data_IF_380784560479
#
_entry.id   IF_380784560479
#
_cell.length_a   1.000
_cell.length_b   1.000
_cell.length_c   1.000
_cell.angle_alpha   90.00
_cell.angle_beta   90.00
_cell.angle_gamma   90.00
#
_symmetry.space_group_name_H-M   'P 1'
#
loop_
_entity.id
_entity.type
_entity.pdbx_description
1 polymer ?
#
# COMPACT_ATOMS: atom_id res chain seq x y z
N UNK A 1 -1.71 -72.65 -1.78
CA UNK A 1 -0.28 -72.11 -2.34
C UNK A 1 -0.16 -70.82 -1.89
N UNK A 2 1.00 -70.63 -1.18
CA UNK A 2 1.50 -69.34 -0.44
C UNK A 2 2.25 -68.18 -1.46
N UNK A 3 1.43 -67.13 -1.48
CA UNK A 3 2.05 -65.78 -1.73
C UNK A 3 1.81 -65.06 -0.60
N UNK A 4 3.00 -64.54 0.07
CA UNK A 4 3.84 -63.41 0.02
C UNK A 4 4.76 -63.15 -0.61
N UNK A 5 5.61 -62.17 -0.68
CA UNK A 5 5.46 -60.86 0.03
C UNK A 5 5.78 -60.25 -1.29
N UNK A 6 4.94 -59.92 -2.23
CA UNK A 6 5.86 -58.87 -3.61
C UNK A 6 4.81 -57.41 -3.51
N UNK A 7 3.87 -57.62 -3.04
CA UNK A 7 2.66 -55.93 -3.05
C UNK A 7 3.54 -54.79 -2.12
N UNK A 8 4.12 -55.21 -0.79
CA UNK A 8 4.29 -54.82 0.30
C UNK A 8 5.83 -53.88 -0.10
N UNK A 9 6.28 -54.33 -0.86
CA UNK A 9 7.44 -53.58 -0.78
C UNK A 9 7.67 -53.04 -1.85
N UNK A 10 6.60 -52.69 -3.28
CA UNK A 10 6.59 -52.04 -4.36
C UNK A 10 5.76 -50.26 -3.63
N UNK A 11 5.19 -51.13 -2.76
CA UNK A 11 4.62 -49.82 -1.92
C UNK A 11 5.26 -49.21 -1.31
N UNK A 12 6.24 -49.71 -0.15
CA UNK A 12 7.56 -49.10 0.74
C UNK A 12 8.28 -48.21 -0.49
N UNK A 13 8.72 -48.84 -1.44
CA UNK A 13 9.66 -48.36 -2.62
C UNK A 13 9.58 -47.26 -3.19
N UNK A 14 7.72 -47.28 -3.74
CA UNK A 14 7.63 -46.05 -4.12
C UNK A 14 7.61 -45.02 -3.45
N UNK A 15 6.63 -45.31 -1.83
CA UNK A 15 6.69 -43.98 -0.91
C UNK A 15 7.87 -43.39 -0.40
N UNK A 16 9.05 -44.25 -0.14
CA UNK A 16 10.48 -43.88 -0.03
C UNK A 16 11.50 -43.15 -1.33
N UNK A 17 10.66 -43.30 -2.67
CA UNK A 17 11.38 -42.20 -3.53
C UNK A 17 10.64 -41.34 -3.64
N UNK A 18 9.44 -40.69 -3.72
CA UNK A 18 8.52 -39.69 -3.68
C UNK A 18 8.98 -39.29 -2.40
N UNK A 19 9.06 -39.33 -1.36
CA UNK A 19 9.33 -38.83 -0.22
C UNK A 19 10.72 -38.47 -0.20
N UNK A 20 11.69 -38.87 -1.11
CA UNK A 20 13.04 -38.28 -0.96
C UNK A 20 13.41 -38.00 -2.03
N UNK A 21 11.86 -37.31 -3.59
CA UNK A 21 12.30 -36.22 -4.35
C UNK A 21 11.50 -35.16 -3.75
N UNK A 22 10.90 -35.17 -2.49
CA UNK A 22 10.31 -34.41 -2.22
C UNK A 22 10.99 -33.62 -1.16
N UNK A 23 11.77 -34.12 -0.36
CA UNK A 23 13.13 -33.96 0.61
C UNK A 23 13.82 -33.25 -0.44
N UNK A 24 14.20 -33.66 -1.63
CA UNK A 24 15.28 -32.95 -2.63
C UNK A 24 14.59 -31.90 -3.18
N UNK A 25 13.32 -31.73 -3.45
CA UNK A 25 12.69 -30.60 -4.15
C UNK A 25 12.35 -29.39 -2.66
N UNK A 26 11.79 -29.72 -1.62
CA UNK A 26 12.21 -28.45 -0.67
C UNK A 26 13.68 -28.26 -0.20
N UNK A 27 14.86 -29.03 -0.36
CA UNK A 27 15.96 -28.74 -0.10
C UNK A 27 16.74 -28.01 -1.28
N UNK A 28 16.16 -28.09 -2.37
CA UNK A 28 17.06 -27.27 -3.46
C UNK A 28 16.67 -25.65 -4.08
N UNK A 29 15.43 -25.23 -3.25
CA UNK A 29 15.27 -23.89 -3.33
C UNK A 29 16.16 -22.33 -2.73
N UNK A 30 16.69 -22.89 -2.11
CA UNK A 30 17.77 -22.05 -1.30
C UNK A 30 19.10 -22.49 -1.11
N UNK A 31 19.61 -22.92 -2.05
CA UNK A 31 20.85 -23.18 -2.70
C UNK A 31 21.48 -22.43 -3.60
N UNK A 32 22.03 -21.10 -3.04
CA UNK A 32 23.35 -20.10 -3.80
C UNK A 32 23.22 -20.42 -5.58
N UNK A 33 22.56 -20.01 -5.95
CA UNK A 33 22.78 -19.52 -7.55
C UNK A 33 23.77 -18.35 -6.90
N UNK A 34 24.93 -18.32 -7.45
CA UNK A 34 25.81 -17.27 -7.75
C UNK A 34 25.20 -16.59 -8.63
N UNK A 35 24.13 -15.87 -8.07
CA UNK A 35 24.02 -14.66 -8.98
C UNK A 35 24.49 -13.26 -8.76
N UNK A 36 25.65 -13.54 -10.11
CA UNK A 36 26.89 -12.53 -9.86
C UNK A 36 26.36 -11.39 -10.03
N UNK A 37 25.41 -10.26 -9.27
CA UNK A 37 24.59 -9.56 -9.19
C UNK A 37 25.41 -8.21 -9.85
N UNK A 38 25.62 -7.36 -11.01
CA UNK A 38 26.53 -6.16 -11.27
C UNK A 38 26.43 -5.14 -10.49
N UNK A 39 25.24 -4.75 -9.58
CA UNK A 39 25.62 -4.06 -8.66
C UNK A 39 25.06 -4.56 -7.31
N UNK A 40 25.33 -3.79 -6.01
CA UNK A 40 24.62 -4.57 -4.59
C UNK A 40 24.89 -2.85 -3.89
N UNK A 41 24.05 -2.86 -3.24
CA UNK A 41 23.76 -1.71 -2.69
C UNK A 41 23.00 -1.77 -0.70
N UNK A 42 22.98 -1.31 0.06
CA UNK A 42 22.89 -1.44 1.31
C UNK A 42 21.96 -2.46 1.64
N UNK A 43 20.77 -2.18 0.79
CA UNK A 43 19.63 -2.77 1.39
C UNK A 43 19.65 -4.31 1.09
N UNK A 44 20.68 -4.92 1.02
CA UNK A 44 20.83 -6.52 0.52
C UNK A 44 21.06 -6.87 2.44
N UNK A 45 21.37 -5.71 3.65
CA UNK A 45 21.41 -6.06 4.44
C UNK A 45 19.97 -6.09 5.92
N UNK A 46 18.77 -5.91 5.34
CA UNK A 46 17.61 -5.51 5.21
C UNK A 46 16.95 -7.03 5.43
N UNK A 47 15.62 -6.68 6.79
CA UNK A 47 14.59 -7.62 6.68
C UNK A 47 13.55 -7.78 5.96
N UNK A 48 13.17 -6.81 5.67
CA UNK A 48 11.92 -6.47 4.59
C UNK A 48 12.13 -6.95 3.26
N UNK A 49 11.15 -7.90 2.85
CA UNK A 49 11.60 -8.52 1.05
C UNK A 49 11.18 -7.62 0.05
N UNK A 50 10.80 -6.48 0.72
CA UNK A 50 10.68 -5.44 -0.32
C UNK A 50 11.54 -4.59 -0.34
N UNK A 51 12.44 -4.14 0.28
CA UNK A 51 13.78 -3.76 0.38
C UNK A 51 14.58 -4.61 -0.38
N UNK A 52 15.05 -5.95 -0.22
CA UNK A 52 15.71 -6.63 -0.38
C UNK A 52 15.81 -6.92 -1.86
N UNK A 53 14.06 -6.78 -2.64
CA UNK A 53 13.77 -6.68 -3.95
C UNK A 53 14.93 -5.65 -4.83
N UNK A 54 14.97 -4.38 -4.05
CA UNK A 54 15.74 -3.59 -4.54
C UNK A 54 17.67 -3.23 -4.43
N UNK A 55 17.96 -4.75 -3.40
CA UNK A 55 19.33 -4.73 -2.91
C UNK A 55 19.84 -4.56 -4.02
N UNK A 56 19.58 -5.07 -5.45
CA UNK A 56 21.06 -5.32 -6.62
C UNK A 56 20.52 -4.05 -7.60
N UNK A 57 20.12 -2.81 -7.37
CA UNK A 57 19.09 -1.74 -8.38
C UNK A 57 20.68 -0.93 -8.41
N UNK A 58 21.19 -0.42 -9.45
CA UNK A 58 22.36 0.74 -10.19
C UNK A 58 22.22 2.01 -9.00
N UNK A 59 20.91 2.06 -8.90
CA UNK A 59 20.96 3.17 -7.74
C UNK A 59 21.04 2.77 -6.09
N UNK A 60 22.12 3.47 -5.71
CA UNK A 60 22.83 3.05 -4.53
C UNK A 60 22.15 3.72 -3.31
N UNK A 61 20.43 2.22 -2.90
CA UNK A 61 20.10 2.94 -2.11
C UNK A 61 20.98 2.64 -0.72
N UNK A 62 20.14 3.54 0.29
CA UNK A 62 20.25 2.99 1.65
C UNK A 62 18.76 3.18 2.38
N UNK A 63 18.62 2.14 3.58
CA UNK A 63 17.49 2.15 4.14
C UNK A 63 17.51 3.46 4.73
N UNK A 64 16.56 3.75 5.41
CA UNK A 64 16.37 4.78 6.15
C UNK A 64 16.91 5.11 7.57
N UNK A 65 17.46 5.93 7.88
CA UNK A 65 18.44 5.63 9.31
C UNK A 65 19.33 7.22 9.29
N UNK A 66 20.27 6.92 10.13
CA UNK A 66 20.89 8.48 10.56
C UNK A 66 21.95 8.65 9.61
N UNK A 67 22.70 6.92 9.31
CA UNK A 67 23.64 6.88 7.83
C UNK A 67 23.55 7.63 7.07
N UNK A 68 22.14 7.18 6.17
CA UNK A 68 22.03 8.10 5.10
C UNK A 68 21.67 9.30 5.35
N UNK A 69 21.46 10.12 6.47
CA UNK A 69 20.98 11.59 6.41
C UNK A 69 22.46 11.94 6.79
N UNK A 70 23.11 11.43 7.51
CA UNK A 70 24.75 12.32 7.72
C UNK A 70 25.40 12.38 6.37
N UNK A 71 26.03 11.05 5.63
CA UNK A 71 25.85 10.91 4.17
C UNK A 71 25.18 12.40 3.60
N UNK A 72 24.26 12.27 3.79
CA UNK A 72 23.81 13.57 2.75
C UNK A 72 23.98 15.27 3.37
N UNK A 73 23.90 15.04 4.87
CA UNK A 73 24.55 16.36 5.21
C UNK A 73 26.19 16.49 5.32
N UNK A 74 27.06 15.44 5.44
CA UNK A 74 28.17 15.59 4.58
C UNK A 74 28.77 16.02 3.29
N UNK A 75 28.04 15.55 2.38
CA UNK A 75 28.22 15.48 0.91
C UNK A 75 27.16 16.63 0.70
N UNK A 76 26.71 16.91 1.28
CA UNK A 76 25.41 18.73 0.92
C UNK A 76 25.08 18.04 -0.54
N UNK A 77 24.06 17.05 -0.04
CA UNK A 77 23.19 16.70 -1.64
C UNK A 77 21.85 16.84 -0.53
N UNK A 78 20.90 16.95 -1.60
CA UNK A 78 19.47 16.54 -1.47
C UNK A 78 19.13 15.10 -1.45
N UNK A 79 18.34 14.59 -0.54
CA UNK A 79 17.74 13.19 -0.04
C UNK A 79 16.28 12.80 -1.37
N UNK A 80 16.72 11.96 -1.88
CA UNK A 80 15.43 11.40 -2.77
C UNK A 80 14.72 10.31 -1.68
N UNK A 81 14.04 9.95 -1.22
CA UNK A 81 13.30 9.26 -0.42
C UNK A 81 11.80 8.76 -1.27
N UNK A 82 12.22 7.31 -1.42
CA UNK A 82 11.24 6.60 -2.21
C UNK A 82 10.28 5.55 -1.15
N UNK A 83 9.37 5.55 -1.04
CA UNK A 83 8.26 5.00 -0.07
C UNK A 83 7.47 4.31 -1.06
N UNK A 84 7.50 2.72 -0.65
CA UNK A 84 6.25 1.77 -1.33
C UNK A 84 6.35 0.68 -0.06
N UNK A 85 6.35 -0.70 -1.26
CA UNK A 85 5.45 -1.87 -0.34
C UNK A 85 5.90 -3.01 -1.20
N UNK A 86 5.74 -4.22 -0.89
CA UNK A 86 5.99 -5.51 -2.02
C UNK A 86 4.73 -5.43 -2.40
N UNK A 87 3.46 -5.35 -2.34
CA UNK A 87 2.59 -5.52 -3.58
C UNK A 87 1.90 -4.60 -4.06
N UNK A 88 2.80 -3.32 -4.00
CA UNK A 88 2.82 -2.39 -4.81
C UNK A 88 2.99 -2.36 -6.35
N UNK A 89 1.93 -2.33 -7.61
CA UNK A 89 2.11 -2.71 -8.49
C UNK A 89 3.21 -1.16 -9.35
N UNK A 90 2.38 -0.07 -8.72
CA UNK A 90 3.12 0.98 -9.54
C UNK A 90 4.41 1.49 -9.00
N UNK A 91 4.79 0.65 -7.94
CA UNK A 91 6.31 0.86 -7.25
C UNK A 91 7.58 -0.13 -8.08
N UNK A 92 6.72 -1.63 -8.56
CA UNK A 92 7.26 -2.19 -9.64
C UNK A 92 8.06 -1.93 -10.61
N UNK A 93 6.28 -1.27 -11.39
CA UNK A 93 6.70 -0.65 -12.81
C UNK A 93 7.58 0.52 -12.50
N UNK A 94 7.68 1.79 -11.57
CA UNK A 94 8.65 2.58 -11.14
C UNK A 94 10.31 2.18 -11.54
N UNK A 95 10.62 0.58 -10.68
CA UNK A 95 11.33 0.05 -10.18
C UNK A 95 12.14 -0.37 -12.01
N UNK A 96 11.41 -0.99 -11.99
CA UNK A 96 11.31 -1.72 -14.06
C UNK A 96 12.13 -0.38 -14.49
N UNK A 97 11.06 0.76 -15.01
CA UNK A 97 11.37 2.24 -15.76
C UNK A 97 12.36 2.78 -15.73
N UNK A 98 13.06 3.06 -14.28
CA UNK A 98 13.42 3.74 -13.77
C UNK A 98 14.79 3.82 -12.58
N UNK A 99 14.46 2.78 -12.43
CA UNK A 99 15.72 1.90 -10.69
C UNK A 99 16.47 1.29 -11.12
N UNK A 100 16.06 0.74 -11.97
CA UNK A 100 16.95 -0.59 -12.57
C UNK A 100 17.67 0.26 -14.09
N UNK A 101 17.40 1.46 -14.57
CA UNK A 101 17.96 2.11 -15.73
C UNK A 101 18.89 2.67 -15.30
N UNK A 102 20.32 2.14 -15.79
CA UNK A 102 21.61 2.76 -15.55
C UNK A 102 21.98 4.37 -15.76
N UNK A 103 21.35 4.80 -16.54
CA UNK A 103 21.62 6.09 -16.69
C UNK A 103 20.69 6.74 -15.45
N UNK A 104 19.43 6.86 -15.30
CA UNK A 104 19.04 6.99 -14.11
C UNK A 104 19.60 7.10 -12.74
N UNK A 105 20.09 5.77 -12.52
CA UNK A 105 20.80 5.57 -11.59
C UNK A 105 21.76 6.53 -11.13
N UNK A 106 22.41 6.31 -12.48
CA UNK A 106 24.02 7.32 -12.19
C UNK A 106 23.64 8.82 -12.38
N UNK A 107 22.32 9.39 -12.53
CA UNK A 107 21.92 10.97 -12.41
C UNK A 107 22.15 11.04 -11.16
N UNK A 108 20.98 9.84 -10.51
CA UNK A 108 20.55 9.81 -9.04
C UNK A 108 21.70 9.71 -7.50
N UNK A 109 22.73 8.74 -8.25
CA UNK A 109 23.62 8.79 -7.47
C UNK A 109 24.70 9.71 -7.53
N UNK A 110 25.09 10.43 -8.80
CA UNK A 110 25.69 11.71 -8.65
C UNK A 110 25.30 12.39 -8.03
N UNK A 111 24.00 12.88 -7.72
CA UNK A 111 23.11 14.21 -7.56
C UNK A 111 22.94 13.84 -5.80
N UNK A 112 22.37 13.23 -5.97
CA UNK A 112 21.75 12.87 -4.40
C UNK A 112 21.97 11.58 -3.48
N UNK A 113 21.30 11.91 -2.27
CA UNK A 113 21.20 10.16 -1.25
C UNK A 113 20.09 9.79 -1.28
N UNK A 114 19.89 8.26 -2.26
CA UNK A 114 19.01 7.69 -2.09
C UNK A 114 18.34 7.23 -1.08
N UNK A 115 17.03 6.96 -0.69
CA UNK A 115 16.41 6.23 0.51
C UNK A 115 15.36 5.57 0.21
N UNK A 116 15.66 4.02 0.12
CA UNK A 116 14.29 2.94 -0.18
C UNK A 116 13.75 3.09 1.39
N UNK A 117 12.24 3.24 1.00
CA UNK A 117 11.51 2.99 2.52
C UNK A 117 10.59 2.17 2.03
N UNK A 118 10.30 1.15 3.16
CA UNK A 118 9.36 -0.01 3.18
C UNK A 118 8.08 0.89 4.04
N UNK A 119 7.16 1.01 3.70
CA UNK A 119 5.78 1.60 4.96
C UNK A 119 5.59 0.56 5.76
N UNK A 120 5.24 -0.13 5.36
CA UNK A 120 4.69 -1.42 6.63
C UNK A 120 5.79 -1.50 7.66
N UNK A 121 7.30 -1.51 7.27
CA UNK A 121 8.39 -1.41 8.58
C UNK A 121 8.08 -0.10 8.98
N UNK A 122 7.90 0.86 8.34
CA UNK A 122 7.88 2.62 8.67
C UNK A 122 6.88 3.56 8.52
N UNK A 123 5.91 3.44 8.60
CA UNK A 123 4.56 3.91 8.52
C UNK A 123 4.65 5.14 8.97
N UNK A 124 5.39 5.44 9.83
CA UNK A 124 5.98 7.34 10.56
C UNK A 124 6.50 7.99 9.49
N UNK A 125 7.31 6.91 9.24
CA UNK A 125 7.77 8.42 8.06
C UNK A 125 7.04 7.86 6.92
N UNK A 126 6.12 7.15 6.35
CA UNK A 126 5.85 7.19 5.31
C UNK A 126 4.50 8.25 5.57
N UNK A 127 3.60 8.52 6.39
CA UNK A 127 2.76 9.29 7.23
C UNK A 127 3.55 10.88 6.78
N UNK A 128 4.78 11.41 7.66
CA UNK A 128 5.26 12.16 7.25
C UNK A 128 5.11 12.93 5.30
N UNK A 129 5.89 11.74 4.42
CA UNK A 129 6.01 12.57 3.41
C UNK A 129 4.63 12.38 2.74
N UNK A 130 3.87 11.73 2.80
CA UNK A 130 2.26 11.38 2.31
C UNK A 130 1.49 13.04 3.03
N UNK A 131 1.72 13.23 4.17
CA UNK A 131 1.09 14.58 4.20
C UNK A 131 1.43 15.60 3.53
N UNK A 132 3.45 15.80 3.52
CA UNK A 132 3.77 17.01 2.38
C UNK A 132 2.91 16.22 1.21
N UNK A 133 3.13 14.97 0.49
CA UNK A 133 2.14 15.18 -1.01
C UNK A 133 0.93 15.83 -1.22
N UNK A 134 0.22 15.57 0.37
CA UNK A 134 -1.33 16.08 0.43
C UNK A 134 -1.06 17.55 -0.13
N UNK A 135 0.00 18.32 1.06
CA UNK A 135 -0.28 19.35 1.04
C UNK A 135 0.59 20.30 -0.23
N UNK A 136 1.14 19.60 -1.14
CA UNK A 136 1.73 19.79 -2.43
C UNK A 136 0.46 19.91 -3.36
N UNK A 137 0.25 18.42 -3.75
CA UNK A 137 -0.91 18.14 -4.41
C UNK A 137 -2.22 18.00 -4.33
N UNK A 138 -2.72 18.39 -3.62
CA UNK A 138 -4.06 17.90 -2.84
C UNK A 138 -4.11 16.33 -3.21
N UNK A 139 -3.39 15.49 -3.10
CA UNK A 139 -3.74 13.85 -3.68
C UNK A 139 -2.16 13.28 -3.43
N UNK A 140 -1.94 12.11 -2.49
CA UNK A 140 -1.32 11.19 -1.92
C UNK A 140 -1.27 9.55 -2.83
N UNK A 141 -0.47 8.72 -2.78
CA UNK A 141 -0.30 7.84 -2.96
C UNK A 141 0.81 6.85 -2.92
N UNK A 142 1.25 5.82 -3.69
CA UNK A 142 2.89 4.96 -3.79
C UNK A 142 2.48 4.78 -5.27
N UNK A 143 3.75 3.81 -5.49
CA UNK A 143 5.17 4.74 -5.10
C UNK A 143 4.83 6.34 -4.70
N UNK A 144 5.62 6.41 -3.17
CA UNK A 144 5.53 8.12 -2.89
C UNK A 144 7.42 8.43 -3.15
N UNK A 145 7.57 9.60 -4.39
CA UNK A 145 8.14 9.85 -4.33
C UNK A 145 8.74 11.34 -3.93
N UNK A 146 9.45 11.52 -2.62
CA UNK A 146 9.84 12.69 -1.97
C UNK A 146 10.98 13.58 -2.31
N UNK A 147 11.44 14.40 -2.35
CA UNK A 147 12.82 15.38 -2.65
C UNK A 147 13.07 15.90 -1.17
N UNK A 148 14.14 15.37 -0.84
CA UNK A 148 14.01 16.74 0.80
C UNK A 148 15.21 17.45 1.12
N UNK A 149 15.60 18.28 1.74
CA UNK A 149 17.22 18.44 2.47
C UNK A 149 17.75 17.74 3.16
N UNK A 150 19.13 17.79 2.87
CA UNK A 150 20.15 17.03 3.94
C UNK A 150 19.29 16.40 5.52
N UNK A 151 18.84 17.86 5.72
CA UNK A 151 17.99 17.51 7.33
C UNK A 151 16.85 16.46 7.39
N UNK A 152 15.90 15.94 6.24
CA UNK A 152 15.02 15.54 5.78
C UNK A 152 13.83 15.93 5.26
N UNK A 153 13.90 17.45 5.52
CA UNK A 153 12.60 18.23 5.36
C UNK A 153 12.00 18.30 4.17
N UNK A 154 10.75 17.83 3.67
CA UNK A 154 10.36 17.53 2.15
C UNK A 154 10.40 18.93 1.50
N UNK A 155 10.53 19.02 0.31
CA UNK A 155 11.02 20.16 -0.70
C UNK A 155 9.67 19.70 -1.35
N UNK A 156 9.62 18.71 -2.13
CA UNK A 156 8.96 17.85 -3.12
C UNK A 156 8.48 16.78 -2.80
N UNK A 157 7.07 16.03 -3.59
CA UNK A 157 6.70 14.66 -3.17
C UNK A 157 5.58 14.68 -4.31
N UNK A 158 5.69 13.60 -4.75
CA UNK A 158 5.00 13.03 -5.79
C UNK A 158 4.49 12.10 -5.50
N UNK A 159 3.63 11.09 -6.85
CA UNK A 159 3.43 9.50 -6.89
C UNK A 159 4.32 9.01 -8.09
N UNK A 160 3.46 8.14 -8.94
CA UNK A 160 4.13 7.61 -9.95
C UNK A 160 5.05 8.74 -11.29
N UNK A 161 5.91 8.41 -11.17
CA UNK A 161 6.30 9.23 -12.51
C UNK A 161 7.03 8.30 -13.78
N UNK A 162 6.74 8.12 -14.87
CA UNK A 162 7.25 7.53 -15.86
C UNK A 162 8.86 7.91 -15.85
N UNK A 163 9.70 7.48 -16.59
CA UNK A 163 11.36 7.54 -16.89
C UNK A 163 11.51 9.12 -17.33
N UNK A 164 10.85 9.54 -18.59
CA UNK A 164 11.56 10.63 -18.95
C UNK A 164 10.62 11.94 -17.93
N UNK A 165 10.04 11.85 -17.27
CA UNK A 165 9.27 13.08 -15.98
C UNK A 165 10.04 12.74 -15.11
N UNK A 166 10.49 11.86 -14.58
CA UNK A 166 11.24 11.51 -13.48
C UNK A 166 12.89 12.05 -13.75
N UNK A 167 13.41 11.89 -14.75
CA UNK A 167 14.56 12.57 -14.91
C UNK A 167 14.57 13.74 -15.09
N UNK A 168 13.31 14.83 -15.65
CA UNK A 168 13.15 16.08 -15.39
C UNK A 168 13.16 16.76 -13.98
N UNK A 169 12.48 15.92 -13.19
CA UNK A 169 12.01 16.09 -11.76
C UNK A 169 13.27 16.07 -10.93
N UNK A 170 14.51 15.14 -11.26
CA UNK A 170 15.62 15.16 -10.67
C UNK A 170 16.45 15.89 -11.24
N UNK A 171 16.53 16.54 -12.35
CA UNK A 171 17.39 17.76 -12.85
C UNK A 171 16.95 19.09 -12.55
N UNK A 172 15.50 19.19 -12.32
CA UNK A 172 14.99 20.38 -11.52
C UNK A 172 15.67 20.52 -10.51
N UNK A 173 15.25 19.45 -9.63
CA UNK A 173 15.92 19.61 -8.07
C UNK A 173 17.34 20.14 -7.86
N UNK A 174 17.62 19.04 -9.12
CA UNK A 174 19.63 19.17 -8.74
C UNK A 174 19.73 20.51 -9.41
N UNK A 175 19.53 21.09 -10.13
CA UNK A 175 19.84 22.18 -10.26
C UNK A 175 19.44 23.41 -9.38
N UNK A 176 18.42 23.23 -9.02
CA UNK A 176 17.69 24.29 -7.94
C UNK A 176 18.62 24.42 -7.07
N UNK A 177 18.75 23.18 -6.71
CA UNK A 177 19.33 23.13 -5.10
C UNK A 177 20.86 24.19 -5.19
N UNK A 178 21.26 23.77 -6.46
CA UNK A 178 22.74 24.75 -6.53
C UNK A 178 22.71 26.31 -6.92
N UNK A 179 21.50 26.56 -7.90
CA UNK A 179 21.31 28.02 -7.82
C UNK A 179 20.12 28.79 -6.81
N UNK A 180 19.13 28.36 -6.39
CA UNK A 180 18.15 28.79 -6.16
C UNK A 180 17.92 28.05 -4.38
N UNK A 181 19.27 27.73 -4.18
CA UNK A 181 19.08 27.05 -2.62
C UNK A 181 18.05 27.51 -1.04
N UNK A 182 18.32 28.63 -1.60
CA UNK A 182 17.14 29.49 -0.13
C UNK A 182 15.51 29.50 -0.81
N UNK A 183 15.36 29.33 -1.57
CA UNK A 183 14.10 29.52 -2.08
C UNK A 183 13.09 28.15 -1.81
N UNK A 184 14.43 26.93 -2.23
CA UNK A 184 14.32 25.25 -1.98
C UNK A 184 14.02 25.35 -0.27
N UNK A 185 14.91 25.82 0.60
CA UNK A 185 15.04 26.17 1.96
C UNK A 185 14.00 26.34 2.60
N UNK A 186 13.39 27.43 2.01
CA UNK A 186 12.16 28.46 2.45
C UNK A 186 10.67 27.36 1.91
N UNK A 187 11.22 26.49 0.83
CA UNK A 187 9.95 25.67 0.60
C UNK A 187 9.53 24.84 1.88
N UNK A 188 10.82 23.97 2.21
CA UNK A 188 10.84 23.12 3.03
C UNK A 188 10.46 23.37 4.43
N UNK A 189 10.84 24.78 4.88
CA UNK A 189 10.40 25.42 5.78
C UNK A 189 8.51 25.26 6.20
N UNK A 190 7.77 25.80 5.00
CA UNK A 190 6.43 25.98 5.21
C UNK A 190 6.27 24.65 5.19
N UNK A 191 6.17 23.85 4.31
CA UNK A 191 5.89 22.56 3.77
C UNK A 191 6.02 21.56 5.15
N UNK A 192 7.25 21.76 6.03
CA UNK A 192 7.71 21.45 7.32
C UNK A 192 6.43 21.54 8.27
N UNK A 193 6.21 22.97 8.85
CA UNK A 193 5.30 23.95 9.56
C UNK A 193 3.59 23.50 9.08
N UNK A 194 3.44 22.97 7.69
CA UNK A 194 2.21 22.70 7.01
C UNK A 194 1.71 20.80 7.66
N UNK A 195 2.86 19.88 7.73
CA UNK A 195 2.87 18.95 8.26
C UNK A 195 2.91 19.09 9.45
N UNK A 196 3.38 19.71 10.43
CA UNK A 196 3.43 19.59 12.05
C UNK A 196 2.16 20.31 12.42
N UNK A 197 1.49 21.11 11.72
CA UNK A 197 0.09 21.47 11.69
C UNK A 197 -0.47 20.52 11.24
N UNK A 198 -0.99 19.38 10.65
CA UNK A 198 -1.22 18.65 10.40
C UNK A 198 -1.52 16.90 10.83
N UNK A 199 -0.21 16.82 11.47
CA UNK A 199 0.26 16.28 12.36
C UNK A 199 -0.42 16.14 14.26
N UNK A 200 -0.31 17.64 14.29
CA UNK A 200 -0.60 18.08 15.52
C UNK A 200 -2.45 18.68 15.76
N UNK A 201 -3.22 17.16 15.80
CA UNK A 201 -4.36 17.51 15.92
C UNK A 201 -4.45 18.37 17.64
N UNK A 202 -4.47 19.72 17.34
CA UNK A 202 -4.85 19.53 18.71
C UNK A 202 -6.12 19.74 19.12
N UNK A 203 -6.12 18.38 20.36
CA UNK A 203 -7.07 18.45 21.16
C UNK A 203 -7.30 19.72 21.67
N UNK A 204 -7.64 20.43 21.48
CA UNK A 204 -8.09 21.35 22.00
C UNK A 204 -9.28 20.63 23.70
N UNK A 205 -9.02 20.97 24.65
CA UNK A 205 -9.25 20.51 26.08
C UNK A 205 -10.47 20.81 26.25
N UNK A 206 -11.51 22.39 24.80
CA UNK A 206 -13.05 22.02 25.28
C UNK A 206 -13.36 21.26 24.39
N UNK A 207 -14.39 20.32 25.46
CA UNK A 207 -15.21 19.48 24.73
C UNK A 207 -16.03 20.33 23.80
N UNK A 208 -15.55 20.07 22.53
CA UNK A 208 -16.50 20.51 21.47
C UNK A 208 -17.59 19.25 21.54
N UNK A 209 -18.47 19.40 22.23
CA UNK A 209 -19.93 18.38 22.14
C UNK A 209 -20.30 18.31 20.58
N UNK A 210 -20.11 17.18 19.52
CA UNK A 210 -20.63 16.94 18.37
C UNK A 210 -22.13 17.35 18.03
N UNK A 211 -22.72 18.23 17.30
CA UNK A 211 -23.47 18.82 17.23
C UNK A 211 -24.54 17.84 15.95
N UNK A 212 -25.50 17.72 15.99
CA UNK A 212 -27.03 17.32 15.23
C UNK A 212 -26.01 18.08 13.70
N UNK A 213 -25.95 18.73 13.69
CA UNK A 213 -26.05 19.89 12.56
C UNK A 213 -24.44 19.52 12.12
N UNK A 214 -23.78 19.32 12.95
CA UNK A 214 -22.29 18.91 12.27
C UNK A 214 -22.09 17.79 11.32
N UNK A 215 -23.31 16.38 11.95
CA UNK A 215 -23.24 15.33 11.65
C UNK A 215 -24.19 15.77 10.17
N UNK A 216 -25.43 16.66 10.08
CA UNK A 216 -25.82 16.85 8.68
C UNK A 216 -24.89 17.17 7.86
N UNK A 217 -24.38 18.27 8.28
CA UNK A 217 -23.22 18.62 7.21
C UNK A 217 -22.39 17.99 6.60
N UNK A 218 -21.71 17.25 7.07
CA UNK A 218 -21.10 16.24 6.76
C UNK A 218 -21.61 14.96 6.24
N UNK A 219 -22.86 14.44 6.04
CA UNK A 219 -23.92 13.78 5.70
C UNK A 219 -24.23 14.83 4.56
N UNK A 220 -24.65 16.49 4.00
CA UNK A 220 -24.87 16.53 3.24
C UNK A 220 -23.50 17.07 2.22
N UNK A 221 -22.36 16.87 2.41
CA UNK A 221 -21.39 16.73 1.36
C UNK A 221 -21.29 15.09 0.74
N UNK A 222 -21.72 13.92 1.77
CA UNK A 222 -21.59 12.87 0.92
C UNK A 222 -22.34 12.37 0.12
N UNK A 223 -23.66 13.12 0.45
CA UNK A 223 -25.08 12.84 -0.39
C UNK A 223 -24.26 13.59 -1.67
N UNK A 224 -23.74 14.84 -1.98
CA UNK A 224 -23.66 15.34 -2.98
C UNK A 224 -22.65 14.89 -3.69
N UNK A 225 -21.78 14.14 -2.90
CA UNK A 225 -20.28 13.39 -3.30
C UNK A 225 -20.84 11.90 -3.78
N UNK A 226 -21.48 11.39 -3.50
CA UNK A 226 -21.79 9.52 -3.50
C UNK A 226 -22.49 9.47 -5.19
N UNK A 227 -21.92 8.05 -5.94
CA UNK A 227 -22.91 7.81 -6.76
C UNK A 227 -23.74 6.57 -6.35
N UNK A 228 -25.15 6.88 -6.32
CA UNK A 228 -26.41 5.97 -5.36
C UNK A 228 -26.31 5.00 -6.54
N UNK A 229 -26.33 5.01 -7.69
CA UNK A 229 -26.49 3.85 -8.69
C UNK A 229 -25.57 3.08 -8.94
N UNK A 230 -23.97 2.78 -8.72
CA UNK A 230 -22.54 2.20 -8.77
C UNK A 230 -22.32 2.17 -7.05
N UNK A 231 -22.89 3.01 -6.39
CA UNK A 231 -22.14 3.13 -4.92
C UNK A 231 -20.81 3.54 -4.74
N UNK A 232 -20.22 3.90 -3.43
CA UNK A 232 -19.31 4.53 -3.38
C UNK A 232 -18.93 5.93 -4.14
N UNK A 233 -18.22 6.85 -3.72
CA UNK A 233 -17.95 8.21 -4.57
C UNK A 233 -17.61 8.40 -6.22
N UNK A 234 -18.51 9.31 -6.36
CA UNK A 234 -18.66 9.92 -7.82
C UNK A 234 -17.10 9.74 -8.57
N UNK A 235 -17.00 9.28 -9.55
CA UNK A 235 -16.06 9.09 -10.36
C UNK A 235 -14.95 7.84 -10.31
N UNK A 236 -13.88 7.62 -11.15
CA UNK A 236 -13.20 6.80 -10.66
C UNK A 236 -11.80 7.45 -10.64
N UNK A 237 -10.91 6.70 -10.27
CA UNK A 237 -11.14 4.83 -9.75
C UNK A 237 -12.13 5.00 -8.23
N UNK A 238 -12.18 4.00 -7.61
CA UNK A 238 -12.83 3.73 -6.73
C UNK A 238 -12.67 2.68 -5.76
N UNK A 239 -12.10 3.75 -4.29
CA UNK A 239 -11.55 3.04 -3.30
C UNK A 239 -12.81 2.44 -2.21
N UNK A 240 -12.87 1.09 -1.74
CA UNK A 240 -13.64 0.31 -0.74
C UNK A 240 -13.35 1.86 0.56
N UNK A 241 -14.40 2.25 0.98
CA UNK A 241 -13.58 3.57 2.14
C UNK A 241 -14.41 3.10 3.29
N UNK A 242 -14.13 2.26 4.24
CA UNK A 242 -15.27 1.33 5.05
C UNK A 242 -15.36 2.43 6.24
N UNK A 243 -15.05 3.55 6.43
CA UNK A 243 -14.73 4.07 7.35
C UNK A 243 -16.00 5.58 6.99
N UNK A 244 -15.76 5.87 5.89
CA UNK A 244 -17.27 6.73 5.51
C UNK A 244 -18.39 5.73 5.21
N UNK A 245 -18.41 4.84 5.42
CA UNK A 245 -19.36 3.87 5.02
C UNK A 245 -20.13 3.65 6.60
N UNK A 246 -19.32 3.52 7.69
CA UNK A 246 -19.67 3.16 8.87
C UNK A 246 -20.30 4.82 9.54
N UNK A 247 -20.00 5.87 8.79
CA UNK A 247 -20.31 7.16 9.23
C UNK A 247 -21.92 7.00 8.74
N UNK A 248 -22.07 6.77 7.69
CA UNK A 248 -23.45 6.81 6.74
C UNK A 248 -24.35 5.61 7.87
N UNK A 249 -24.27 4.79 7.78
CA UNK A 249 -24.56 3.70 8.81
C UNK A 249 -24.69 4.55 10.13
N UNK A 250 -24.48 5.04 11.01
CA UNK A 250 -24.33 5.55 12.13
C UNK A 250 -24.97 6.97 12.00
N UNK A 251 -24.97 7.55 10.83
CA UNK A 251 -26.00 8.57 10.87
C UNK A 251 -27.30 8.37 10.30
N UNK A 252 -27.34 7.13 9.61
CA UNK A 252 -28.77 6.41 9.27
C UNK A 252 -30.00 6.22 10.60
N UNK A 253 -28.71 5.12 11.79
CA UNK A 253 -29.05 4.80 13.31
C UNK A 253 -29.92 6.01 14.10
N UNK A 254 -29.08 7.40 13.59
CA UNK A 254 -29.44 8.53 14.93
C UNK A 254 -30.26 9.38 14.19
N UNK A 255 -29.78 9.63 13.17
CA UNK A 255 -30.96 10.60 12.47
C UNK A 255 -32.53 9.92 11.48
N UNK A 256 -32.30 8.83 11.16
CA UNK A 256 -33.51 8.12 10.14
C UNK A 256 -33.08 8.74 8.81
N UNK A 257 -32.21 9.25 8.39
CA UNK A 257 -32.41 9.77 6.96
C UNK A 257 -31.77 8.22 6.07
N UNK A 258 -32.92 7.62 5.76
CA UNK A 258 -32.75 6.35 4.44
C UNK A 258 -31.90 6.65 3.22
N UNK A 259 -31.24 7.95 2.49
CA UNK A 259 -30.91 7.77 1.68
C UNK A 259 -29.00 7.72 2.36
N UNK A 260 -28.68 8.09 3.55
CA UNK A 260 -27.77 7.71 3.90
C UNK A 260 -27.83 5.87 3.73
N UNK A 261 -28.59 5.30 4.24
CA UNK A 261 -28.75 3.58 4.18
C UNK A 261 -28.62 3.26 2.82
N UNK A 262 -29.38 3.67 2.05
CA UNK A 262 -29.24 3.74 0.42
C UNK A 262 -28.06 3.63 0.07
N UNK A 263 -27.30 4.91 0.04
CA UNK A 263 -26.27 5.05 -0.15
C UNK A 263 -25.10 3.78 0.52
N UNK A 264 -25.19 3.65 1.43
CA UNK A 264 -24.48 1.90 1.85
C UNK A 264 -24.82 0.86 1.16
N UNK A 265 -26.03 0.81 1.02
CA UNK A 265 -26.54 -0.83 0.50
C UNK A 265 -25.82 -0.56 -0.64
N UNK A 266 -25.91 0.55 -1.70
CA UNK A 266 -25.70 0.25 -2.98
C UNK A 266 -23.87 0.04 -3.12
N UNK A 267 -23.30 1.09 -2.33
CA UNK A 267 -22.14 0.74 -2.00
C UNK A 267 -21.45 -0.72 -1.55
N UNK A 268 -22.14 -1.68 -0.48
CA UNK A 268 -21.63 -2.94 -0.25
C UNK A 268 -22.05 -3.78 -1.41
N UNK A 269 -23.47 -3.54 -1.59
CA UNK A 269 -23.77 -4.68 -2.93
C UNK A 269 -23.27 -4.31 -4.46
N UNK A 270 -22.85 -3.10 -4.35
CA UNK A 270 -21.66 -3.24 -5.92
C UNK A 270 -20.56 -3.26 -5.85
N UNK A 271 -20.14 -2.75 -4.83
CA UNK A 271 -18.70 -3.96 -4.05
C UNK A 271 -18.73 -5.56 -4.23
N UNK A 272 -19.27 -6.14 -3.49
CA UNK A 272 -19.95 -7.45 -3.37
C UNK A 272 -20.19 -8.36 -4.90
N UNK A 273 -21.37 -7.32 -5.57
CA UNK A 273 -21.21 -7.90 -6.88
C UNK A 273 -20.33 -7.41 -8.01
N UNK A 274 -19.20 -6.81 -7.64
CA UNK A 274 -17.92 -6.32 -8.91
C UNK A 274 -16.66 -7.32 -8.55
N UNK A 275 -16.13 -6.65 -9.71
CA UNK A 275 -14.73 -7.40 -9.93
C UNK A 275 -13.85 -7.31 -8.36
N UNK A 276 -14.12 -6.60 -8.09
CA UNK A 276 -13.02 -5.80 -6.89
C UNK A 276 -13.04 -6.99 -5.41
N UNK A 277 -14.62 -8.06 -5.55
CA UNK A 277 -14.69 -9.14 -4.90
C UNK A 277 -14.37 -10.25 -5.49
N UNK A 278 -13.32 -10.80 -5.04
CA UNK A 278 -13.07 -12.35 -5.57
C UNK A 278 -14.46 -12.89 -5.33
N UNK A 279 -14.92 -13.74 -6.23
CA UNK A 279 -16.29 -14.71 -6.33
C UNK A 279 -15.99 -15.91 -6.12
N UNK A 280 -14.52 -16.11 -6.09
CA UNK A 280 -13.84 -18.05 -5.47
C UNK A 280 -13.32 -17.91 -4.23
N UNK A 281 -12.39 -16.85 -4.06
CA UNK A 281 -11.80 -17.44 -3.27
C UNK A 281 -11.90 -16.58 -1.64
N UNK A 282 -13.11 -15.45 -1.78
CA UNK A 282 -13.08 -14.32 -1.07
C UNK A 282 -12.27 -13.38 -0.79
N UNK A 283 -12.64 -12.24 -0.25
CA UNK A 283 -12.36 -11.07 0.14
C UNK A 283 -11.80 -10.31 -1.02
N UNK A 284 -11.06 -9.07 -0.89
CA UNK A 284 -11.70 -7.78 -1.76
C UNK A 284 -9.99 -7.20 -2.14
N UNK A 285 -10.18 -6.88 -3.60
CA UNK A 285 -8.78 -6.20 -4.10
C UNK A 285 -9.21 -4.75 -3.70
N UNK A 286 -8.15 -3.54 -3.87
CA UNK A 286 -7.51 -2.71 -2.74
C UNK A 286 -8.41 -1.58 -3.40
N UNK A 287 -8.51 -1.74 -4.83
CA UNK A 287 -9.44 -0.88 -5.54
C UNK A 287 -10.36 -0.96 -6.70
N UNK A 288 -11.26 -0.41 -7.36
CA UNK A 288 -11.34 -0.07 -8.76
C UNK A 288 -11.09 0.48 -9.71
N UNK A 289 -10.16 0.30 -10.96
CA UNK A 289 -9.99 1.53 -12.05
C UNK A 289 -11.19 2.28 -12.60
N UNK A 290 -12.22 1.82 -12.51
CA UNK A 290 -13.35 1.86 -13.27
C UNK A 290 -14.71 2.60 -12.30
N UNK A 291 -16.07 3.28 -12.62
CA UNK A 291 -16.81 3.97 -11.89
C UNK A 291 -17.97 2.88 -11.48
N UNK A 292 -17.81 1.37 -11.71
CA UNK A 292 -18.67 0.55 -11.62
C UNK A 292 -18.33 -0.94 -10.81
N UNK A 293 -16.88 -0.94 -10.20
CA UNK A 293 -16.57 -1.68 -9.19
C UNK A 293 -16.02 -3.35 -10.21
N UNK A 294 -15.83 -3.02 -11.61
CA UNK A 294 -15.50 -3.94 -12.45
C UNK A 294 -14.42 -4.50 -12.55
N UNK A 295 -13.43 -3.62 -12.96
CA UNK A 295 -12.22 -3.83 -12.89
C UNK A 295 -10.97 -3.44 -11.49
N UNK A 296 -10.39 -4.78 -11.14
CA UNK A 296 -9.41 -4.29 -10.09
C UNK A 296 -8.57 -3.96 -9.95
N UNK A 297 -7.83 -3.38 -9.09
CA UNK A 297 -6.60 -3.21 -8.82
C UNK A 297 -5.99 -4.52 -7.91
N UNK A 298 -5.86 -5.78 -8.36
CA UNK A 298 -5.63 -6.75 -7.51
C UNK A 298 -4.83 -7.31 -6.15
N UNK A 299 -3.69 -6.55 -6.00
CA UNK A 299 -3.82 -6.11 -4.82
C UNK A 299 -4.76 -6.54 -3.29
N UNK A 300 -4.56 -7.25 -2.27
CA UNK A 300 -5.52 -7.75 -1.39
C UNK A 300 -4.78 -7.30 -0.35
N UNK A 301 -5.18 -6.10 0.81
CA UNK A 301 -4.78 -5.76 1.92
C UNK A 301 -5.54 -6.04 2.92
N UNK A 302 -5.06 -6.76 4.16
CA UNK A 302 -5.27 -6.86 5.41
C UNK A 302 -6.52 -5.97 5.92
N UNK A 303 -5.39 -4.57 6.15
CA UNK A 303 -6.66 -3.92 7.05
C UNK A 303 -7.42 -3.35 5.88
N UNK A 304 -7.80 -3.31 4.93
CA UNK A 304 -9.02 -3.40 3.81
C UNK A 304 -9.77 -4.08 4.35
N UNK A 305 -9.47 -5.50 4.12
CA UNK A 305 -10.22 -6.82 4.15
C UNK A 305 -11.18 -6.91 5.48
N UNK A 306 -10.30 -6.48 7.02
CA UNK A 306 -10.21 -6.64 8.21
C UNK A 306 -11.86 -5.07 8.64
N UNK A 307 -11.36 -4.15 7.85
CA UNK A 307 -12.35 -3.31 8.09
C UNK A 307 -13.55 -3.44 7.17
N UNK A 308 -13.61 -4.06 6.27
CA UNK A 308 -14.49 -4.54 5.53
C UNK A 308 -15.66 -5.40 6.03
N UNK A 309 -14.69 -6.73 6.71
CA UNK A 309 -15.91 -7.76 7.60
C UNK A 309 -16.26 -6.62 8.93
N UNK A 310 -16.14 -5.61 9.27
CA UNK A 310 -16.31 -5.25 10.32
C UNK A 310 -18.06 -4.25 9.56
N UNK A 311 -17.59 -3.59 8.16
CA UNK A 311 -18.46 -2.66 7.80
C UNK A 311 -19.68 -3.48 7.36
N UNK A 312 -19.44 -4.42 6.65
CA UNK A 312 -20.80 -5.90 6.05
C UNK A 312 -21.08 -6.34 7.32
N UNK A 313 -20.34 -6.27 8.17
CA UNK A 313 -21.21 -7.35 9.91
C UNK A 313 -22.30 -6.10 10.41
N UNK A 314 -21.73 -4.67 10.58
CA UNK A 314 -23.03 -3.90 11.20
C UNK A 314 -24.11 -3.76 10.25
N UNK A 315 -23.63 -3.33 8.62
CA UNK A 315 -24.86 -3.41 7.33
C UNK A 315 -25.49 -4.83 7.41
N UNK A 316 -25.04 -6.15 8.04
CA UNK A 316 -26.02 -7.17 8.39
C UNK A 316 -27.06 -7.22 9.41
N UNK A 317 -26.43 -6.88 10.65
CA UNK A 317 -27.04 -6.34 11.91
C UNK A 317 -27.99 -5.39 11.61
N UNK A 318 -28.03 -4.85 11.15
CA UNK A 318 -28.94 -3.46 10.67
C UNK A 318 -30.09 -4.17 9.90
N UNK A 319 -29.76 -4.42 8.38
CA UNK A 319 -30.85 -4.76 7.29
C UNK A 319 -31.06 -6.45 7.48
N UNK A 320 -30.29 -6.88 8.26
CA UNK A 320 -30.83 -8.90 8.28
C UNK A 320 -30.30 -9.52 6.51
N UNK A 321 -30.42 -8.68 6.27
CA UNK A 321 -29.46 -8.87 4.82
C UNK A 321 -28.40 -10.03 4.71
N UNK A 322 -28.67 -11.76 4.25
CA UNK A 322 -27.99 -12.52 4.36
C UNK A 322 -26.59 -12.52 3.43
N UNK A 323 -27.19 -11.93 2.27
CA UNK A 323 -26.05 -11.44 1.32
C UNK A 323 -24.35 -10.54 2.04
N UNK A 324 -24.86 -9.86 2.84
CA UNK A 324 -23.78 -9.15 4.07
C UNK A 324 -23.21 -10.30 4.56
N UNK A 325 -23.78 -10.99 5.42
CA UNK A 325 -23.51 -12.31 6.12
C UNK A 325 -22.65 -13.01 5.31
N UNK A 326 -22.62 -13.79 3.90
CA UNK A 326 -21.68 -14.23 3.00
C UNK A 326 -20.78 -13.84 2.97
N UNK A 327 -20.66 -12.24 2.71
CA UNK A 327 -19.41 -11.93 2.22
C UNK A 327 -18.71 -11.56 3.42
N UNK A 328 -19.10 -11.75 4.69
CA UNK A 328 -18.47 -11.55 5.77
C UNK A 328 -17.91 -12.89 5.96
N UNK A 329 -18.15 -13.90 5.89
CA UNK A 329 -17.84 -15.19 6.29
C UNK A 329 -16.89 -15.45 5.11
N UNK A 330 -17.05 -15.43 3.82
CA UNK A 330 -16.01 -15.72 2.50
C UNK A 330 -14.74 -14.38 2.74
N UNK A 331 -14.80 -13.22 3.14
CA UNK A 331 -13.47 -12.55 3.43
C UNK A 331 -12.74 -13.21 4.52
N UNK A 332 -13.70 -13.86 5.89
CA UNK A 332 -12.98 -13.98 7.18
C UNK A 332 -11.97 -15.54 6.78
N UNK A 333 -12.82 -16.00 5.69
CA UNK A 333 -12.37 -17.36 5.38
C UNK A 333 -10.68 -17.44 4.45
N UNK A 334 -10.89 -15.97 3.49
CA UNK A 334 -9.81 -15.40 2.86
C UNK A 334 -8.88 -15.15 3.89
N UNK A 335 -8.83 -14.16 4.71
CA UNK A 335 -7.97 -13.80 5.54
C UNK A 335 -7.36 -14.84 6.11
N UNK A 336 -8.13 -16.10 6.91
CA UNK A 336 -7.32 -17.27 7.89
C UNK A 336 -6.41 -18.04 6.42
N UNK A 337 -7.30 -18.23 5.24
CA UNK A 337 -6.48 -19.03 4.46
C UNK A 337 -5.07 -18.44 3.79
N UNK A 338 -5.15 -17.36 2.94
CA UNK A 338 -4.12 -16.41 2.48
C UNK A 338 -3.18 -15.44 3.77
N UNK A 339 -3.78 -14.52 4.33
CA UNK A 339 -3.36 -13.41 5.13
C UNK A 339 -2.93 -14.24 6.40
N UNK A 340 -2.90 -15.44 7.08
CA UNK A 340 -2.77 -15.71 8.65
C UNK A 340 -1.66 -16.61 8.54
N UNK A 341 -0.37 -16.34 9.21
CA UNK A 341 0.74 -17.42 8.80
C UNK A 341 0.77 -18.52 10.50
N UNK A 342 1.40 -19.28 9.64
CA UNK A 342 1.05 -20.33 10.92
C UNK A 342 1.85 -20.47 11.82
N UNK A 343 2.54 -19.30 12.29
CA UNK A 343 2.76 -18.72 14.17
C UNK A 343 1.57 -17.86 14.50
N UNK A 344 0.27 -18.33 13.98
CA UNK A 344 -0.24 -17.28 14.62
C UNK A 344 -0.27 -15.56 14.57
N UNK A 345 0.48 -15.04 13.46
CA UNK A 345 0.38 -13.69 12.90
C UNK A 345 -0.63 -13.20 11.98
N UNK A 346 -0.60 -12.33 11.03
CA UNK A 346 -1.13 -11.84 9.91
C UNK A 346 -0.09 -11.36 9.22
N UNK A 347 -0.03 -11.47 7.68
CA UNK A 347 0.32 -10.81 6.60
C UNK A 347 0.09 -9.20 6.32
N UNK A 348 0.68 -8.68 6.23
CA UNK A 348 -0.21 -7.30 5.83
C UNK A 348 -0.82 -7.40 4.41
N UNK A 349 -0.66 -8.08 3.64
CA UNK A 349 -0.78 -7.69 2.18
C UNK A 349 -0.40 -9.46 1.20
N UNK A 350 -1.03 -9.14 -0.08
CA UNK A 350 -1.30 -10.05 -0.75
C UNK A 350 -0.99 -9.59 -2.32
N UNK A 351 0.48 -9.96 -2.93
CA UNK A 351 0.72 -9.60 -4.13
C UNK A 351 -0.62 -9.34 -5.48
N UNK A 352 -0.79 -8.21 -6.48
CA UNK A 352 -1.49 -8.49 -7.02
C UNK A 352 -0.97 -9.66 -8.64
N UNK A 353 0.30 -10.03 -8.15
CA UNK A 353 1.21 -10.66 -9.31
C UNK A 353 0.90 -12.18 -9.17
N UNK A 354 0.23 -12.31 -7.89
CA UNK A 354 0.39 -13.84 -7.98
C UNK A 354 -0.59 -14.20 -8.84
N UNK A 355 0.36 -15.97 -9.14
CA UNK A 355 -0.57 -16.44 -10.31
C UNK A 355 -1.79 -17.08 -10.89
N UNK A 356 -2.96 -16.20 -9.86
CA UNK A 356 -4.20 -16.47 -10.14
C UNK A 356 -5.09 -17.62 -9.37
#
# INVERSE_FOLDING_TARGET
MKIKPIFAIFTFFLTALVLNSCLKAQKQEFENKDDNHKFTNELVNQSSPYLLQHAHNPVNWYPWGEEAIEKAKKEDKLLIISIGYAACHWCHVMERESFEDEEVAKFMNDNFVAIKVDREERPDVDQIYMDASYLINQSGGWPLNAIALPDGKPVFAGTYFPKDKWMKVLEVFSKGYTEKRDELVKQAENITAGVQEYAYINVKSEEHNVTKEDLEQLYFWWKGNIDFKYGGKTGAPKFPMPNNYNFLLNYYKVVGEEKALEAVKSTLDNMANGGIYDHLGGGFARYSTDTRWKVPHFEKMLYDNGQLVSLYSKAFQLTKDPKYQKVVYETIEFVERELTSPQNGFYSSLDADSEG
#
